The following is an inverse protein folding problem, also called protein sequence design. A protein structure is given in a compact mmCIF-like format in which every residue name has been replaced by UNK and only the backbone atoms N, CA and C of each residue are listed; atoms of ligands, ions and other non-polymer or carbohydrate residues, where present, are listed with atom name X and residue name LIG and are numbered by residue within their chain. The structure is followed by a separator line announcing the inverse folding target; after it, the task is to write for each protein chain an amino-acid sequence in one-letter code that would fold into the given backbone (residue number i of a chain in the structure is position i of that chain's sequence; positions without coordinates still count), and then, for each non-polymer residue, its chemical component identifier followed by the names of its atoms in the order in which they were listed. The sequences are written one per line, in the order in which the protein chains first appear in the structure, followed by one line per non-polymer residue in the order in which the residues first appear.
data_IF_022692446447
#
_entry.id   IF_022692446447
#
_cell.length_a   1.000
_cell.length_b   1.000
_cell.length_c   1.000
_cell.angle_alpha   90.00
_cell.angle_beta   90.00
_cell.angle_gamma   90.00
#
_symmetry.space_group_name_H-M   'P 1'
#
loop_
_entity.id
_entity.type
_entity.pdbx_description
1 polymer ?
#
# COMPACT_ATOMS: atom_id res chain seq x y z
N UNK A 1 13.90 10.61 -31.65
CA UNK A 1 13.18 9.97 -30.60
C UNK A 1 12.19 10.51 -29.33
N UNK A 2 11.48 10.56 -29.00
CA UNK A 2 10.64 11.39 -27.78
C UNK A 2 11.56 10.90 -26.77
N UNK A 3 11.59 12.06 -25.57
CA UNK A 3 11.88 11.65 -24.77
C UNK A 3 11.42 11.53 -23.27
N UNK A 4 11.51 9.99 -22.79
CA UNK A 4 10.34 9.93 -21.55
C UNK A 4 11.41 10.74 -20.50
N UNK A 5 10.55 11.05 -19.05
CA UNK A 5 10.86 12.01 -18.39
C UNK A 5 10.44 11.76 -17.04
N UNK A 6 10.82 11.31 -16.23
CA UNK A 6 10.06 10.64 -15.01
C UNK A 6 11.00 11.49 -13.80
N UNK A 7 10.41 12.24 -13.13
CA UNK A 7 10.14 13.28 -12.24
C UNK A 7 9.98 12.24 -10.53
N UNK A 8 10.64 12.25 -9.89
CA UNK A 8 10.44 11.29 -8.37
C UNK A 8 10.68 11.68 -7.31
N UNK A 9 10.00 11.65 -6.61
CA UNK A 9 10.51 12.95 -5.01
C UNK A 9 9.91 11.58 -3.91
N UNK A 10 10.76 11.55 -2.97
CA UNK A 10 11.21 11.00 -1.79
C UNK A 10 10.38 11.81 -0.84
N UNK A 11 8.94 12.07 -0.73
CA UNK A 11 8.25 12.90 0.26
C UNK A 11 8.75 12.89 1.76
N UNK A 12 8.97 11.77 2.58
CA UNK A 12 9.67 11.67 3.81
C UNK A 12 10.89 11.92 3.99
N UNK A 13 11.35 13.38 4.58
CA UNK A 13 12.32 13.42 4.81
C UNK A 13 13.05 12.48 5.99
N UNK A 14 14.15 12.11 5.35
CA UNK A 14 14.69 11.13 5.95
C UNK A 14 16.16 10.78 7.59
N UNK A 15 16.56 11.25 8.60
CA UNK A 15 17.64 11.03 9.24
C UNK A 15 19.21 10.76 8.69
N UNK A 16 19.93 11.44 8.11
CA UNK A 16 20.59 11.21 7.51
C UNK A 16 21.78 9.95 8.87
N UNK A 17 21.50 10.01 10.09
CA UNK A 17 22.05 8.99 10.91
C UNK A 17 21.25 7.59 10.58
N UNK A 18 20.12 7.95 9.79
CA UNK A 18 18.88 6.27 9.91
C UNK A 18 19.69 5.75 8.33
N UNK A 19 20.30 6.95 7.45
CA UNK A 19 20.89 5.98 6.26
C UNK A 19 22.53 5.67 5.87
N UNK A 20 22.81 4.37 6.05
CA UNK A 20 24.21 4.16 6.23
C UNK A 20 24.99 4.75 5.00
N UNK A 21 26.43 4.70 4.49
CA UNK A 21 27.09 4.74 2.76
C UNK A 21 27.01 4.13 2.07
N UNK A 22 26.93 2.75 2.78
CA UNK A 22 26.22 1.83 1.41
C UNK A 22 24.88 2.05 0.94
N UNK A 23 24.14 2.55 1.31
CA UNK A 23 22.54 2.53 0.78
C UNK A 23 22.50 3.83 0.41
N UNK A 24 23.40 4.90 0.48
CA UNK A 24 23.22 6.41 -0.09
C UNK A 24 23.91 6.08 -1.19
N UNK A 25 24.77 5.03 -1.66
CA UNK A 25 25.53 5.05 -2.71
C UNK A 25 24.78 4.40 -3.79
N UNK A 26 23.87 3.05 -2.75
CA UNK A 26 22.88 1.79 -3.64
C UNK A 26 21.94 2.81 -4.15
N UNK A 27 21.28 3.95 -3.60
CA UNK A 27 20.06 4.55 -4.07
C UNK A 27 20.84 5.79 -5.24
N UNK A 28 21.96 6.53 -5.19
CA UNK A 28 22.13 7.22 -5.91
C UNK A 28 22.83 6.10 -7.54
N UNK A 29 23.12 4.70 -7.31
CA UNK A 29 22.89 4.12 -8.46
C UNK A 29 21.89 3.64 -8.93
N UNK A 30 20.66 3.74 -8.50
CA UNK A 30 19.06 4.16 -8.76
C UNK A 30 19.07 4.52 -9.50
N UNK A 31 19.49 6.25 -9.38
CA UNK A 31 19.37 7.48 -10.02
C UNK A 31 18.89 8.60 -9.18
N UNK A 32 18.56 8.02 -7.29
CA UNK A 32 18.38 8.79 -6.91
C UNK A 32 19.57 9.77 -6.42
N UNK A 33 19.47 11.58 -6.74
CA UNK A 33 19.89 12.44 -5.99
C UNK A 33 19.33 12.90 -4.61
N UNK A 34 20.10 13.29 -3.63
CA UNK A 34 19.58 13.98 -2.46
C UNK A 34 20.00 15.52 -2.19
N UNK A 35 19.44 16.19 -1.33
CA UNK A 35 19.94 16.74 -0.56
C UNK A 35 20.34 17.01 0.58
N UNK A 36 20.89 17.49 1.81
CA UNK A 36 21.23 17.74 3.19
C UNK A 36 20.12 18.99 3.36
N UNK A 37 19.45 18.96 4.25
CA UNK A 37 18.63 19.88 4.97
C UNK A 37 19.34 20.76 5.97
N UNK A 38 19.27 21.88 6.44
CA UNK A 38 19.66 22.17 7.42
C UNK A 38 19.51 21.91 9.38
N UNK A 39 18.58 20.82 9.00
CA UNK A 39 18.29 19.78 10.74
C UNK A 39 19.00 18.27 10.31
N UNK A 40 19.80 18.30 9.25
CA UNK A 40 20.49 16.92 9.26
C UNK A 40 19.43 15.67 8.50
N UNK A 41 18.34 15.93 7.78
CA UNK A 41 17.52 15.38 7.00
C UNK A 41 17.79 15.17 5.74
N UNK A 42 17.74 13.80 4.88
CA UNK A 42 17.85 13.85 3.75
C UNK A 42 16.80 14.08 2.94
N UNK A 43 16.41 14.87 1.46
CA UNK A 43 15.50 15.09 0.58
C UNK A 43 16.04 14.33 -0.79
N UNK A 44 14.94 12.96 -1.10
CA UNK A 44 15.82 12.31 -1.92
C UNK A 44 15.05 12.63 -3.06
N UNK A 45 15.54 12.80 -4.26
CA UNK A 45 14.77 12.99 -5.85
C UNK A 45 15.45 12.29 -7.01
N UNK A 46 14.96 12.01 -7.80
CA UNK A 46 15.72 11.65 -8.80
C UNK A 46 14.80 12.39 -10.09
N UNK A 47 15.56 12.90 -11.28
CA UNK A 47 15.42 13.29 -12.46
C UNK A 47 15.66 12.62 -13.45
N UNK A 48 14.76 12.56 -14.63
CA UNK A 48 15.09 11.32 -15.91
C UNK A 48 15.11 10.05 -15.97
N UNK A 49 15.99 9.44 -14.81
CA UNK A 49 15.56 8.01 -14.54
C UNK A 49 15.60 7.27 -13.10
N UNK A 50 14.75 6.46 -13.31
CA UNK A 50 14.22 5.66 -11.62
C UNK A 50 15.18 4.52 -12.30
N UNK A 51 15.83 3.66 -12.01
CA UNK A 51 16.24 2.16 -12.43
C UNK A 51 15.65 1.23 -11.07
N UNK A 52 14.63 0.74 -11.72
CA UNK A 52 13.84 -0.49 -10.93
C UNK A 52 15.31 -1.32 -10.11
N UNK A 53 16.09 -2.04 -10.93
CA UNK A 53 16.72 -3.23 -10.05
C UNK A 53 18.29 -2.79 -10.67
N UNK A 54 19.08 -2.72 -9.96
CA UNK A 54 20.68 -2.94 -10.56
C UNK A 54 21.35 -4.14 -10.31
N UNK A 55 21.60 -4.32 -11.67
CA UNK A 55 22.12 -6.12 -12.24
C UNK A 55 23.75 -5.97 -11.57
N UNK A 56 24.78 -5.23 -11.56
CA UNK A 56 25.95 -5.12 -11.57
C UNK A 56 26.74 -4.03 -10.74
N UNK A 57 26.50 -4.22 -9.46
CA UNK A 57 27.29 -2.98 -8.79
C UNK A 57 29.46 -3.56 -9.38
N UNK A 58 29.62 -2.66 -10.45
CA UNK A 58 31.32 -2.50 -10.34
C UNK A 58 31.42 -1.66 -9.28
N UNK A 59 31.30 -2.32 -8.09
CA UNK A 59 32.35 -1.44 -6.62
C UNK A 59 34.18 -1.47 -7.70
N UNK A 60 34.08 -0.58 -8.05
CA UNK A 60 35.52 -0.47 -8.05
C UNK A 60 35.98 -0.93 -6.53
N UNK A 61 36.49 -1.94 -6.25
CA UNK A 61 36.69 -2.87 -4.69
C UNK A 61 36.76 -1.35 -3.83
N UNK A 62 35.91 -1.11 -3.63
CA UNK A 62 35.78 -0.36 -2.01
C UNK A 62 36.80 -1.31 -1.23
N UNK A 63 37.82 -0.95 -0.30
CA UNK A 63 38.18 -1.61 0.28
C UNK A 63 37.61 -2.39 1.37
N UNK A 64 36.85 -2.86 1.23
CA UNK A 64 35.76 -3.99 2.43
C UNK A 64 36.82 -4.42 3.17
N UNK A 65 38.24 -4.39 3.16
CA UNK A 65 39.19 -5.46 3.65
C UNK A 65 39.79 -4.35 4.67
N UNK A 66 39.51 -3.13 4.93
CA UNK A 66 39.63 -2.12 6.32
C UNK A 66 38.54 -1.25 7.06
N UNK A 67 37.72 -2.18 7.43
CA UNK A 67 36.91 -1.94 8.63
C UNK A 67 35.51 -1.34 8.38
N UNK A 68 35.05 -2.57 8.62
CA UNK A 68 33.58 -2.26 9.14
C UNK A 68 32.26 -2.31 8.05
N UNK A 69 32.67 -2.94 7.83
CA UNK A 69 30.97 -3.59 7.19
C UNK A 69 30.11 -3.40 8.80
N UNK A 70 29.25 -2.32 8.83
CA UNK A 70 28.63 -2.25 10.54
C UNK A 70 27.11 -3.57 10.47
N UNK A 71 27.10 -4.01 11.39
CA UNK A 71 26.49 -5.46 11.36
C UNK A 71 24.56 -5.04 10.47
N UNK A 72 24.56 -3.82 10.60
CA UNK A 72 23.53 -3.39 9.73
C UNK A 72 23.25 -3.78 8.50
N UNK A 73 24.28 -3.57 7.51
CA UNK A 73 24.79 -3.59 6.13
C UNK A 73 24.73 -5.24 5.59
N UNK A 74 24.39 -6.28 6.97
CA UNK A 74 25.03 -7.73 6.20
C UNK A 74 23.79 -8.28 5.46
N UNK A 75 22.44 -7.42 5.69
CA UNK A 75 21.55 -7.96 4.88
C UNK A 75 21.17 -7.76 3.18
N UNK A 76 22.43 -6.80 2.62
CA UNK A 76 22.26 -6.53 1.41
C UNK A 76 23.45 -8.06 0.91
N UNK A 77 24.22 -8.50 1.24
CA UNK A 77 25.43 -9.68 1.37
C UNK A 77 24.32 -10.81 1.16
N UNK A 78 24.88 -11.73 -0.12
CA UNK A 78 24.71 -13.22 -0.25
C UNK A 78 25.29 -13.51 0.98
N UNK A 79 25.58 -15.04 0.93
CA UNK A 79 26.32 -16.21 1.99
C UNK A 79 27.56 -15.69 1.84
N UNK A 80 27.63 -15.57 0.17
CA UNK A 80 29.18 -15.70 -0.51
C UNK A 80 29.88 -14.27 -0.18
N UNK A 81 29.34 -13.53 0.69
CA UNK A 81 29.55 -11.83 0.39
C UNK A 81 29.43 -11.22 -0.63
N UNK A 82 28.41 -11.21 -1.69
CA UNK A 82 28.24 -10.21 -2.84
C UNK A 82 27.13 -9.65 -2.56
N UNK A 83 27.33 -8.64 -2.84
CA UNK A 83 25.94 -7.61 -2.89
C UNK A 83 24.72 -8.31 -4.15
N UNK A 84 23.47 -8.72 -3.19
CA UNK A 84 22.84 -9.47 -3.84
C UNK A 84 22.11 -8.15 -4.52
N UNK A 85 21.50 -8.58 -5.34
CA UNK A 85 20.53 -7.03 -6.46
C UNK A 85 19.48 -7.03 -4.96
N UNK A 86 19.42 -5.37 -5.49
CA UNK A 86 18.24 -5.09 -4.52
C UNK A 86 17.45 -4.12 -5.28
N UNK A 87 16.20 -3.88 -5.25
CA UNK A 87 15.69 -2.91 -5.56
C UNK A 87 16.02 -1.58 -4.47
N UNK A 88 15.08 -0.28 -4.98
CA UNK A 88 15.24 0.98 -4.30
C UNK A 88 14.61 0.86 -3.64
N UNK A 89 13.08 0.40 -3.68
CA UNK A 89 11.84 -0.09 -2.34
C UNK A 89 12.38 -1.23 -0.98
N UNK A 90 13.37 -2.07 -1.34
CA UNK A 90 13.78 -2.52 -0.84
C UNK A 90 14.72 -2.10 -0.11
N UNK A 91 15.95 -1.01 -0.41
CA UNK A 91 17.10 -0.43 -0.02
C UNK A 91 16.10 0.21 1.26
N UNK A 92 14.97 1.77 0.73
CA UNK A 92 14.24 2.12 1.61
C UNK A 92 13.67 1.58 2.87
N UNK A 93 12.97 0.25 2.89
CA UNK A 93 12.12 -0.41 3.71
C UNK A 93 13.73 -0.65 4.56
N UNK A 94 14.43 -1.68 3.96
CA UNK A 94 15.67 -1.76 5.35
C UNK A 94 15.54 -0.33 6.15
N UNK A 95 15.87 0.80 5.65
CA UNK A 95 15.89 2.03 6.50
C UNK A 95 14.89 1.91 7.38
N UNK A 96 13.71 1.98 6.70
CA UNK A 96 12.64 2.06 7.81
C UNK A 96 12.65 1.70 8.97
N UNK A 97 12.93 -0.05 8.39
CA UNK A 97 12.91 -1.35 9.28
C UNK A 97 14.35 -1.04 11.05
N UNK A 98 15.22 -0.50 10.78
CA UNK A 98 16.31 -0.02 11.45
C UNK A 98 15.85 1.25 12.49
N UNK A 99 15.21 2.02 11.37
CA UNK A 99 14.76 3.37 12.35
C UNK A 99 13.81 3.56 13.26
N UNK A 100 14.28 3.77 14.80
CA UNK A 100 12.81 3.93 15.53
C UNK A 100 11.93 5.22 15.24
N UNK A 101 12.31 6.21 14.25
CA UNK A 101 11.51 7.61 13.80
C UNK A 101 10.99 8.06 12.72
N UNK A 102 11.11 6.96 11.91
CA UNK A 102 10.27 6.00 10.48
C UNK A 102 9.38 5.55 10.99
N UNK A 103 8.14 5.73 10.63
CA UNK A 103 6.71 4.85 10.55
C UNK A 103 6.73 4.53 9.04
N UNK A 104 7.05 5.33 7.91
CA UNK A 104 6.57 5.37 6.48
C UNK A 104 7.52 6.19 5.71
N UNK A 105 7.51 5.70 4.71
CA UNK A 105 8.43 6.12 3.23
C UNK A 105 7.30 6.62 2.19
N UNK A 106 7.07 7.76 2.01
CA UNK A 106 6.50 8.14 0.78
C UNK A 106 6.99 8.74 -0.25
N UNK A 107 6.99 8.12 -1.42
CA UNK A 107 7.46 8.29 -2.95
C UNK A 107 6.70 8.62 -3.58
N UNK A 108 6.36 9.93 -4.59
CA UNK A 108 5.62 10.31 -6.08
C UNK A 108 6.53 10.27 -7.25
N UNK A 109 5.86 9.58 -8.13
CA UNK A 109 6.36 10.14 -9.40
C UNK A 109 5.40 10.40 -10.21
N UNK A 110 5.79 11.35 -11.00
CA UNK A 110 5.32 11.60 -12.48
C UNK A 110 6.13 11.11 -13.43
N UNK A 111 5.33 11.03 -14.69
CA UNK A 111 5.79 10.11 -16.18
C UNK A 111 5.60 11.29 -17.27
N UNK A 112 6.53 11.54 -17.85
CA UNK A 112 6.13 12.56 -18.93
C UNK A 112 6.77 11.84 -19.98
N UNK A 113 6.05 13.00 -21.08
CA UNK A 113 6.81 12.37 -22.51
C UNK A 113 7.22 13.46 -23.45
N UNK A 114 7.96 13.73 -24.44
CA UNK A 114 7.46 14.48 -25.25
C UNK A 114 6.49 14.81 -26.32
N UNK A 115 5.98 13.27 -26.39
CA UNK A 115 4.80 13.55 -27.36
C UNK A 115 3.53 12.03 -26.42
N UNK A 116 3.23 13.46 -26.25
CA UNK A 116 1.81 12.76 -24.70
C UNK A 116 0.57 13.35 -25.56
N UNK A 117 -0.45 12.27 -25.74
CA UNK A 117 -1.44 12.38 -25.98
C UNK A 117 -2.77 12.35 -25.19
N UNK A 118 -3.73 12.76 -25.09
CA UNK A 118 -4.68 13.04 -24.38
C UNK A 118 -4.80 11.64 -23.54
N UNK A 119 -4.87 12.17 -22.10
CA UNK A 119 -5.05 10.55 -21.40
C UNK A 119 -3.30 9.91 -21.10
N UNK A 120 -2.60 9.86 -21.67
CA UNK A 120 -0.45 9.58 -21.32
C UNK A 120 0.02 10.20 -20.48
N UNK A 121 -0.87 10.94 -19.67
CA UNK A 121 0.05 11.48 -18.47
C UNK A 121 -0.04 10.76 -17.23
N UNK A 122 1.11 9.86 -16.68
CA UNK A 122 1.06 8.74 -15.43
C UNK A 122 1.67 9.38 -14.48
N UNK A 123 1.72 8.51 -13.68
CA UNK A 123 2.03 8.50 -12.27
C UNK A 123 2.35 7.47 -11.34
N UNK A 124 2.88 7.60 -10.13
CA UNK A 124 3.16 6.31 -8.95
C UNK A 124 2.76 6.88 -7.95
N UNK A 125 2.06 6.48 -7.00
CA UNK A 125 2.74 6.49 -5.68
C UNK A 125 2.77 5.56 -4.64
N UNK A 126 3.67 5.63 -4.14
CA UNK A 126 4.42 4.22 -2.88
C UNK A 126 4.46 4.61 -1.78
N UNK A 127 4.02 3.93 -0.88
CA UNK A 127 4.27 3.81 0.37
C UNK A 127 4.95 2.72 1.17
N UNK A 128 5.73 3.17 1.29
CA UNK A 128 6.57 1.36 2.05
C UNK A 128 6.28 1.85 3.77
N UNK A 129 6.33 0.98 4.25
CA UNK A 129 6.07 0.99 6.07
C UNK A 129 6.99 -0.38 6.06
N UNK A 130 7.77 -0.55 7.83
CA UNK A 130 8.29 -1.85 8.41
C UNK A 130 7.70 -3.11 7.26
N UNK A 131 6.62 -3.56 7.08
CA UNK A 131 6.15 -4.64 6.72
C UNK A 131 5.93 -4.93 5.27
N UNK A 132 5.46 -3.53 4.84
CA UNK A 132 4.85 -4.02 3.47
C UNK A 132 5.32 -2.55 2.23
N UNK A 133 5.90 -2.91 1.29
CA UNK A 133 5.50 -1.66 -0.04
C UNK A 133 3.77 -1.97 -0.53
N UNK A 134 3.41 -0.94 -0.35
CA UNK A 134 1.96 -0.34 -1.23
C UNK A 134 2.68 0.36 -2.58
N UNK A 135 2.09 0.03 -3.77
CA UNK A 135 2.44 1.22 -4.90
C UNK A 135 0.91 1.19 -5.65
N UNK A 136 0.66 2.04 -6.47
CA UNK A 136 -0.69 2.55 -6.81
C UNK A 136 -0.09 3.73 -8.09
N UNK A 137 -0.62 3.31 -9.34
CA UNK A 137 -0.67 3.69 -10.71
C UNK A 137 -1.70 5.22 -10.36
N UNK A 138 -1.71 6.07 -11.46
CA UNK A 138 -2.69 7.26 -11.57
C UNK A 138 -3.72 6.48 -11.68
N UNK A 139 -3.67 5.63 -12.84
CA UNK A 139 -5.67 4.93 -12.94
C UNK A 139 -6.03 4.12 -12.07
N UNK A 140 -5.42 3.20 -11.39
CA UNK A 140 -5.77 2.78 -9.67
C UNK A 140 -5.88 3.73 -8.27
N UNK A 141 -5.85 4.72 -8.91
CA UNK A 141 -6.52 6.05 -8.52
C UNK A 141 -7.62 6.81 -8.63
N UNK A 142 -7.36 6.47 -9.56
CA UNK A 142 -9.16 7.16 -10.48
C UNK A 142 -10.08 6.13 -10.35
N UNK A 143 -9.61 4.99 -10.65
CA UNK A 143 -10.51 3.81 -10.16
C UNK A 143 -11.09 3.79 -8.82
N UNK A 144 -10.13 4.16 -8.20
CA UNK A 144 -10.62 4.46 -6.31
C UNK A 144 -11.68 6.07 -6.67
N UNK A 145 -11.39 6.95 -7.16
CA UNK A 145 -12.31 8.12 -7.03
C UNK A 145 -13.36 8.15 -7.76
N UNK A 146 -13.17 7.42 -8.70
CA UNK A 146 -14.55 7.11 -9.47
C UNK A 146 -15.68 6.23 -8.53
N UNK A 147 -14.83 5.55 -7.65
CA UNK A 147 -16.17 4.45 -7.07
C UNK A 147 -16.49 5.49 -6.06
N UNK A 148 -15.54 6.20 -5.05
CA UNK A 148 -16.13 7.43 -4.39
C UNK A 148 -17.16 8.08 -4.89
N UNK A 149 -16.92 8.40 -5.71
CA UNK A 149 -17.84 9.12 -6.33
C UNK A 149 -18.68 8.89 -6.36
N UNK A 150 -18.86 7.66 -7.31
CA UNK A 150 -20.49 6.99 -7.46
C UNK A 150 -21.13 6.81 -6.06
N UNK A 151 -20.92 6.83 -4.83
CA UNK A 151 -21.18 6.23 -3.84
C UNK A 151 -20.69 4.51 -3.58
N UNK A 152 -19.90 3.96 -4.39
CA UNK A 152 -19.51 2.89 -4.36
C UNK A 152 -18.17 2.71 -3.62
N UNK A 153 -18.61 1.49 -3.07
CA UNK A 153 -17.10 1.03 -2.32
C UNK A 153 -15.72 0.68 -3.08
N UNK A 154 -14.43 0.65 -3.02
CA UNK A 154 -13.90 -0.22 -3.93
C UNK A 154 -13.64 -1.16 -3.72
N UNK A 155 -14.35 -1.58 -2.41
CA UNK A 155 -14.38 -3.48 -2.13
C UNK A 155 -15.50 -4.11 -1.69
N UNK A 156 -16.64 -3.15 -2.39
CA UNK A 156 -17.82 -3.78 -2.71
C UNK A 156 -17.85 -3.83 -4.33
N UNK A 157 -18.29 -5.24 -5.00
CA UNK A 157 -18.74 -5.50 -6.42
C UNK A 157 -20.40 -5.81 -6.33
N UNK A 158 -21.13 -5.12 -6.85
CA UNK A 158 -22.23 -5.28 -7.31
C UNK A 158 -21.99 -6.41 -8.15
N UNK A 159 -23.31 -7.41 -8.08
CA UNK A 159 -23.36 -8.78 -9.01
C UNK A 159 -24.59 -8.25 -9.73
N UNK A 160 -24.76 -8.43 -10.92
CA UNK A 160 -25.95 -8.95 -11.68
C UNK A 160 -26.39 -10.04 -11.49
N UNK A 161 -26.76 -10.55 -10.55
CA UNK A 161 -27.31 -11.84 -9.86
C UNK A 161 -28.68 -11.64 -9.40
N UNK A 162 -29.56 -12.86 -10.09
CA UNK A 162 -30.71 -13.14 -10.26
C UNK A 162 -31.23 -13.44 -8.98
N UNK A 163 -30.25 -14.19 -8.29
CA UNK A 163 -30.78 -14.59 -7.01
C UNK A 163 -30.93 -13.87 -6.26
N UNK A 164 -30.73 -12.21 -6.22
CA UNK A 164 -30.99 -11.21 -5.11
C UNK A 164 -30.07 -10.55 -4.46
N UNK A 165 -28.46 -11.13 -4.96
CA UNK A 165 -26.92 -10.42 -4.03
C UNK A 165 -27.07 -9.17 -4.97
N UNK A 166 -27.15 -8.17 -4.39
CA UNK A 166 -27.02 -6.77 -4.99
C UNK A 166 -25.42 -6.46 -4.96
N UNK A 167 -24.70 -7.08 -3.63
CA UNK A 167 -23.64 -6.72 -2.97
C UNK A 167 -22.35 -7.99 -2.81
N UNK A 168 -21.41 -8.36 -3.50
CA UNK A 168 -20.15 -9.22 -2.43
C UNK A 168 -19.27 -8.41 -2.15
N UNK A 169 -18.91 -8.70 -0.87
CA UNK A 169 -17.51 -8.20 -0.67
C UNK A 169 -16.27 -8.85 -0.90
N UNK A 170 -15.39 -8.23 -1.22
CA UNK A 170 -13.90 -8.93 -1.53
C UNK A 170 -13.48 -9.76 -0.83
N UNK A 171 -12.90 -10.72 -0.88
CA UNK A 171 -12.27 -11.53 0.03
C UNK A 171 -11.21 -11.19 1.11
N UNK A 172 -10.52 -10.27 0.54
CA UNK A 172 -9.35 -9.27 1.22
C UNK A 172 -9.69 -8.10 2.08
N UNK A 173 -11.31 -8.00 2.43
CA UNK A 173 -11.70 -7.10 2.86
C UNK A 173 -12.27 -7.54 4.57
N UNK A 174 -11.33 -6.87 5.15
CA UNK A 174 -11.63 -7.13 6.51
C UNK A 174 -12.53 -6.68 6.97
N UNK A 175 -13.28 -5.09 6.76
CA UNK A 175 -14.83 -4.57 6.81
C UNK A 175 -14.66 -3.43 5.59
N UNK A 176 -16.25 -2.90 5.53
CA UNK A 176 -16.35 -2.22 4.46
C UNK A 176 -17.36 -1.01 5.18
N UNK A 177 -17.22 -0.01 4.80
CA UNK A 177 -18.03 1.45 4.87
C UNK A 177 -19.24 1.07 3.73
N UNK A 178 -20.08 2.10 4.09
CA UNK A 178 -21.11 1.62 3.08
C UNK A 178 -22.31 2.83 3.04
N UNK A 179 -21.85 3.80 2.07
CA UNK A 179 -22.94 5.23 2.47
C UNK A 179 -24.44 4.95 1.40
N UNK A 180 -25.44 4.93 2.41
CA UNK A 180 -26.72 4.82 2.04
C UNK A 180 -27.59 5.70 2.38
N UNK A 181 -27.75 6.73 1.51
CA UNK A 181 -28.65 7.82 1.11
C UNK A 181 -27.72 8.65 3.17
N UNK A 182 -28.54 9.08 3.76
CA UNK A 182 -27.54 9.79 4.84
C UNK A 182 -27.32 8.85 6.32
N UNK A 183 -27.02 8.02 5.78
CA UNK A 183 -26.90 7.01 7.53
C UNK A 183 -25.42 6.22 6.20
N UNK A 184 -24.22 6.19 7.58
CA UNK A 184 -22.96 4.89 6.68
C UNK A 184 -23.37 3.34 7.66
N UNK A 185 -23.16 2.97 6.94
CA UNK A 185 -23.20 1.10 7.33
C UNK A 185 -21.64 0.86 7.61
N UNK A 186 -21.01 0.45 8.65
CA UNK A 186 -20.19 -0.02 8.78
C UNK A 186 -20.61 -1.96 9.01
N UNK A 187 -19.65 -2.86 7.97
CA UNK A 187 -19.79 -3.86 7.76
C UNK A 187 -18.34 -4.17 8.34
N UNK A 188 -18.55 -5.52 9.32
CA UNK A 188 -17.51 -6.41 9.41
C UNK A 188 -17.98 -7.78 9.81
N UNK A 189 -17.35 -8.14 8.34
CA UNK A 189 -17.60 -10.21 8.70
C UNK A 189 -16.44 -10.57 9.44
N UNK A 190 -16.47 -11.88 10.21
CA UNK A 190 -15.68 -12.52 11.10
C UNK A 190 -16.38 -14.15 10.45
N UNK A 191 -15.10 -14.82 10.73
CA UNK A 191 -15.10 -16.56 10.49
C UNK A 191 -16.35 -16.90 10.65
N UNK A 192 -17.27 -16.46 11.79
CA UNK A 192 -18.56 -16.88 12.37
C UNK A 192 -19.74 -15.81 12.50
N UNK A 193 -19.44 -14.88 12.20
CA UNK A 193 -20.58 -13.65 12.05
C UNK A 193 -20.21 -12.96 11.29
N UNK A 194 -21.63 -11.67 11.02
CA UNK A 194 -21.18 -10.33 10.65
C UNK A 194 -21.95 -9.41 11.38
N UNK A 195 -21.28 -8.96 11.88
CA UNK A 195 -21.64 -7.22 12.22
C UNK A 195 -22.06 -6.54 11.31
N UNK A 196 -23.69 -5.09 11.50
CA UNK A 196 -23.25 -4.29 10.80
C UNK A 196 -23.66 -3.03 11.62
N UNK A 197 -23.14 -1.82 12.13
CA UNK A 197 -23.13 -0.54 12.40
C UNK A 197 -23.64 0.88 11.21
N UNK A 198 -24.65 1.33 11.98
CA UNK A 198 -24.91 2.23 11.88
C UNK A 198 -24.95 3.45 12.49
N UNK A 199 -24.58 4.43 11.17
CA UNK A 199 -24.00 5.98 11.80
C UNK A 199 -24.29 6.63 10.82
N UNK A 200 -24.81 7.75 11.29
CA UNK A 200 -24.86 8.94 10.50
C UNK A 200 -23.92 9.18 9.74
N UNK A 201 -24.22 9.36 8.63
CA UNK A 201 -23.39 10.26 7.53
C UNK A 201 -22.52 11.50 7.89
N UNK A 202 -21.37 11.38 8.11
CA UNK A 202 -19.96 12.34 8.52
C UNK A 202 -20.01 12.20 10.10
N UNK A 203 -20.55 10.93 10.58
CA UNK A 203 -20.45 11.17 11.92
C UNK A 203 -19.44 9.75 12.29
N UNK A 204 -18.84 8.77 11.71
CA UNK A 204 -17.77 6.95 11.63
C UNK A 204 -17.34 7.19 12.97
N UNK A 205 -16.84 8.29 13.63
CA UNK A 205 -16.12 8.29 14.68
C UNK A 205 -16.92 8.62 16.04
N UNK A 206 -18.47 8.48 16.05
CA UNK A 206 -19.35 8.83 17.08
C UNK A 206 -20.11 7.67 17.36
N UNK A 207 -20.62 7.16 18.39
CA UNK A 207 -20.99 6.21 18.50
C UNK A 207 -22.38 5.46 17.78
N UNK A 208 -22.64 3.97 17.42
CA UNK A 208 -23.35 3.62 15.70
C UNK A 208 -24.91 3.94 16.61
N UNK A 209 -25.82 4.98 15.59
CA UNK A 209 -27.00 4.91 16.55
C UNK A 209 -27.89 3.62 16.33
N UNK A 210 -27.45 2.12 15.55
CA UNK A 210 -28.05 0.61 16.23
C UNK A 210 -26.84 0.03 15.19
N UNK A 211 -26.97 -1.30 15.77
CA UNK A 211 -25.97 -2.08 15.75
C UNK A 211 -27.05 -3.44 15.27
N UNK A 212 -26.99 -4.31 14.09
CA UNK A 212 -26.82 -5.46 13.62
C UNK A 212 -26.08 -6.19 13.83
N UNK A 213 -26.34 -7.82 14.39
CA UNK A 213 -25.11 -9.00 14.82
C UNK A 213 -26.14 -10.06 14.25
N UNK A 214 -25.83 -10.87 13.24
CA UNK A 214 -26.20 -12.46 12.72
C UNK A 214 -25.03 -13.20 13.12
N UNK A 215 -24.84 -14.37 13.65
CA UNK A 215 -24.38 -15.73 13.60
C UNK A 215 -24.71 -16.54 12.77
N UNK A 216 -23.87 -17.26 11.48
CA UNK A 216 -23.83 -17.64 11.07
C UNK A 216 -24.63 -19.30 11.31
N UNK A 217 -24.04 -19.56 12.21
CA UNK A 217 -24.96 -20.80 13.22
C UNK A 217 -26.44 -20.77 12.91
N UNK A 218 -26.94 -19.56 13.26
CA UNK A 218 -28.59 -19.21 13.54
C UNK A 218 -29.33 -18.88 12.51
N UNK A 219 -28.52 -18.96 10.99
CA UNK A 219 -28.99 -19.23 9.79
C UNK A 219 -29.31 -20.55 9.57
N UNK A 220 -28.51 -21.44 9.83
CA UNK A 220 -28.35 -22.67 9.27
C UNK A 220 -29.44 -23.84 10.02
N UNK A 221 -29.93 -22.85 11.37
CA UNK A 221 -31.51 -23.58 12.16
C UNK A 221 -32.66 -23.24 12.31
N UNK A 222 -32.31 -21.81 11.20
CA UNK A 222 -33.92 -21.81 10.93
C UNK A 222 -34.64 -22.18 9.70
N UNK A 223 -34.19 -23.68 9.00
CA UNK A 223 -35.45 -23.91 8.38
C UNK A 223 -35.41 -25.36 8.74
N UNK A 224 -34.88 -25.77 9.97
CA UNK A 224 -34.91 -27.47 10.47
C UNK A 224 -35.97 -27.35 11.03
N UNK A 225 -37.13 -26.08 11.60
CA UNK A 225 -38.37 -26.06 12.83
C UNK A 225 -39.42 -26.62 12.60
N UNK A 226 -39.82 -26.18 10.89
CA UNK A 226 -41.33 -26.39 10.64
C UNK A 226 -42.04 -27.97 9.92
N UNK A 227 -41.31 -28.65 9.58
CA UNK A 227 -41.51 -30.19 9.12
C UNK A 227 -41.56 -31.12 10.09
N UNK A 228 -41.52 -31.31 11.30
CA UNK A 228 -41.24 -32.25 12.49
C UNK A 228 -42.95 -33.13 13.20
N UNK A 229 -43.92 -31.79 12.97
CA UNK A 229 -44.72 -31.92 13.96
C UNK A 229 -45.99 -32.75 12.97
N UNK A 230 -46.07 -33.68 11.77
CA UNK A 230 -47.10 -34.24 11.29
C UNK A 230 -46.46 -35.38 11.34
N UNK A 231 -46.64 -35.91 12.30
CA UNK A 231 -46.67 -37.76 12.90
C UNK A 231 -46.98 -37.69 14.27
N UNK A 232 -48.58 -37.89 14.74
CA UNK A 232 -49.21 -38.08 15.40
C UNK A 232 -50.68 -37.72 15.71
N UNK A 233 -51.41 -38.45 16.02
CA UNK A 233 -52.03 -40.01 15.65
C UNK A 233 -52.43 -40.66 14.36
#
# INVERSE_FOLDING_TARGET
MPENHTDVTVNTLIPRQAVSDLEMLMLVDHGFDYKLEDDGLLFFYATDYLCEEVSDYSLEPIDVKKGSLRSENSIYFDSEGKLASQNYQTIFQNIIRRSQNLDAIEIAGAFTHDDLEIGEVGGFALLITKDKVLSKGTDDIFAQLRAEAEGGSALLKELDDPDGNDYIFSPAAESAWISVNNVSLYVRPTDESVTVGIYPLGKEAENPLDVAHVNFADVVMGDLDEESEALRP
#
